data_IF_705626899670
#
_entry.id   IF_705626899670
#
_cell.length_a   1.000
_cell.length_b   1.000
_cell.length_c   1.000
_cell.angle_alpha   90.00
_cell.angle_beta   90.00
_cell.angle_gamma   90.00
#
_symmetry.space_group_name_H-M   'P 1'
#
loop_
_entity.id
_entity.type
_entity.pdbx_description
1 polymer ?
#
# COMPACT_ATOMS: atom_id res chain seq x y z
N UNK A 1 -10.39 16.89 -78.21
CA UNK A 1 -9.92 15.22 -78.77
C UNK A 1 -9.46 14.90 -77.64
N UNK A 2 -10.88 14.08 -77.14
CA UNK A 2 -10.63 13.46 -75.30
C UNK A 2 -9.88 12.12 -76.14
N UNK A 3 -8.79 11.95 -74.66
CA UNK A 3 -8.03 11.17 -75.00
C UNK A 3 -8.62 10.23 -74.31
N UNK A 4 -8.92 8.57 -73.84
CA UNK A 4 -9.71 7.36 -73.48
C UNK A 4 -8.36 7.23 -72.62
N UNK A 5 -9.01 6.34 -71.22
CA UNK A 5 -8.00 6.23 -70.02
C UNK A 5 -8.09 4.86 -70.55
N UNK A 6 -6.62 4.25 -70.59
CA UNK A 6 -6.24 2.71 -70.65
C UNK A 6 -6.84 2.19 -69.55
N UNK A 7 -7.99 1.32 -69.38
CA UNK A 7 -8.45 -0.16 -68.72
C UNK A 7 -7.64 -0.25 -68.44
N UNK A 8 -6.88 -0.21 -66.91
CA UNK A 8 -6.45 -1.29 -66.61
C UNK A 8 -6.98 -2.55 -66.45
N UNK A 9 -6.67 -3.58 -67.07
CA UNK A 9 -7.46 -4.40 -66.90
C UNK A 9 -6.49 -5.47 -65.61
N UNK A 10 -7.47 -5.97 -64.60
CA UNK A 10 -7.21 -6.77 -63.69
C UNK A 10 -7.01 -7.95 -63.57
N UNK A 11 -6.79 -8.85 -64.58
CA UNK A 11 -6.81 -10.47 -64.16
C UNK A 11 -5.81 -10.96 -63.05
N UNK A 12 -7.06 -10.98 -62.08
CA UNK A 12 -6.32 -12.68 -61.36
C UNK A 12 -7.00 -12.70 -60.03
N UNK A 13 -8.10 -11.34 -59.93
CA UNK A 13 -8.86 -11.76 -58.61
C UNK A 13 -9.99 -13.01 -58.30
N UNK A 14 -10.36 -13.04 -59.68
CA UNK A 14 -11.29 -14.00 -59.38
C UNK A 14 -10.56 -15.86 -59.43
N UNK A 15 -9.61 -16.24 -59.83
CA UNK A 15 -8.83 -17.36 -58.94
C UNK A 15 -8.06 -17.15 -57.54
N UNK A 16 -7.81 -15.99 -57.33
CA UNK A 16 -6.90 -15.80 -56.69
C UNK A 16 -8.06 -15.85 -54.98
N UNK A 17 -9.45 -15.90 -55.27
CA UNK A 17 -10.71 -15.77 -54.45
C UNK A 17 -10.58 -17.23 -54.09
N UNK A 18 -10.88 -18.20 -55.41
CA UNK A 18 -11.47 -19.14 -55.16
C UNK A 18 -10.12 -20.13 -54.83
N UNK A 19 -9.05 -19.83 -54.75
CA UNK A 19 -7.42 -19.85 -54.18
C UNK A 19 -7.62 -20.02 -52.71
N UNK A 20 -7.79 -19.01 -52.84
CA UNK A 20 -7.64 -18.34 -51.04
C UNK A 20 -8.85 -19.07 -50.42
N UNK A 21 -10.28 -19.08 -50.91
CA UNK A 21 -11.46 -19.97 -49.99
C UNK A 21 -10.66 -21.51 -50.02
N UNK A 22 -10.60 -22.50 -50.98
CA UNK A 22 -9.88 -23.35 -51.15
C UNK A 22 -8.53 -24.02 -50.03
N UNK A 23 -7.55 -22.95 -49.90
CA UNK A 23 -6.36 -23.03 -48.74
C UNK A 23 -7.45 -22.62 -47.66
N UNK A 24 -8.43 -21.59 -47.02
CA UNK A 24 -8.88 -22.09 -46.09
C UNK A 24 -9.69 -23.23 -45.91
N UNK A 25 -10.34 -24.09 -46.73
CA UNK A 25 -11.06 -25.21 -46.64
C UNK A 25 -10.37 -25.98 -46.28
N UNK A 26 -9.09 -26.29 -46.87
CA UNK A 26 -7.62 -27.13 -46.75
C UNK A 26 -7.00 -26.50 -45.53
N UNK A 27 -6.72 -25.39 -45.05
CA UNK A 27 -5.85 -25.28 -43.49
C UNK A 27 -7.07 -25.19 -42.69
N UNK A 28 -7.94 -25.52 -42.70
CA UNK A 28 -9.04 -25.13 -41.42
C UNK A 28 -10.03 -25.59 -42.18
N UNK A 29 -10.14 -27.32 -41.98
CA UNK A 29 -11.06 -27.83 -41.98
C UNK A 29 -12.61 -28.45 -40.72
N UNK A 30 -11.80 -27.52 -39.92
CA UNK A 30 -12.93 -27.29 -38.49
C UNK A 30 -14.16 -26.46 -38.58
N UNK A 31 -13.97 -25.36 -39.53
CA UNK A 31 -14.71 -24.56 -40.20
C UNK A 31 -15.86 -24.62 -40.71
N UNK A 32 -15.77 -26.40 -41.38
CA UNK A 32 -17.15 -26.78 -42.21
C UNK A 32 -17.63 -27.56 -41.02
N UNK A 33 -17.60 -27.77 -39.68
CA UNK A 33 -18.21 -28.90 -39.02
C UNK A 33 -18.88 -27.65 -37.84
N UNK A 34 -20.62 -28.00 -37.87
CA UNK A 34 -20.61 -27.42 -36.76
C UNK A 34 -20.39 -28.14 -34.97
N UNK A 35 -20.07 -26.81 -34.37
CA UNK A 35 -19.16 -26.57 -33.33
C UNK A 35 -19.84 -28.17 -32.43
N UNK A 36 -19.38 -28.60 -31.47
CA UNK A 36 -19.65 -29.79 -31.09
C UNK A 36 -20.57 -28.77 -29.72
N UNK A 37 -22.19 -29.51 -29.15
CA UNK A 37 -22.71 -28.85 -27.78
C UNK A 37 -22.10 -29.26 -26.50
N UNK A 38 -21.04 -28.43 -26.44
CA UNK A 38 -20.63 -28.27 -25.57
C UNK A 38 -21.04 -28.50 -23.93
N UNK A 39 -20.87 -29.44 -23.30
CA UNK A 39 -21.66 -29.36 -21.99
C UNK A 39 -21.67 -28.22 -21.44
N UNK A 40 -22.85 -27.96 -20.42
CA UNK A 40 -22.58 -26.61 -19.89
C UNK A 40 -21.78 -26.54 -18.83
N UNK A 41 -21.63 -27.66 -17.54
CA UNK A 41 -20.58 -27.88 -16.53
C UNK A 41 -19.31 -27.77 -17.06
N UNK A 42 -18.85 -28.38 -18.41
CA UNK A 42 -17.57 -27.79 -18.96
C UNK A 42 -16.82 -26.70 -19.48
N UNK A 43 -18.55 -26.35 -20.02
CA UNK A 43 -18.06 -24.37 -20.40
C UNK A 43 -18.17 -24.16 -19.46
N UNK A 44 -18.74 -23.89 -18.14
CA UNK A 44 -18.49 -23.38 -16.90
C UNK A 44 -17.16 -23.21 -16.37
N UNK A 45 -16.59 -24.93 -15.93
CA UNK A 45 -15.28 -24.99 -15.49
C UNK A 45 -14.36 -24.00 -16.35
N UNK A 46 -14.15 -24.20 -17.62
CA UNK A 46 -13.51 -24.07 -18.57
C UNK A 46 -13.37 -22.13 -18.10
N UNK A 47 -14.48 -21.68 -18.40
CA UNK A 47 -14.59 -20.23 -18.27
C UNK A 47 -14.07 -19.83 -16.98
N UNK A 48 -14.10 -20.66 -15.86
CA UNK A 48 -13.40 -20.37 -15.07
C UNK A 48 -12.12 -19.88 -14.20
N UNK A 49 -11.63 -20.94 -14.99
CA UNK A 49 -10.22 -21.35 -15.57
C UNK A 49 -9.15 -20.54 -16.35
N UNK A 50 -10.21 -19.97 -17.19
CA UNK A 50 -9.59 -18.83 -18.30
C UNK A 50 -9.62 -17.98 -17.33
N UNK A 51 -10.88 -17.49 -16.56
CA UNK A 51 -10.93 -16.24 -16.44
C UNK A 51 -9.65 -16.10 -15.06
N UNK A 52 -9.18 -17.47 -14.59
CA UNK A 52 -8.23 -16.93 -13.07
C UNK A 52 -6.84 -17.02 -13.89
N UNK A 53 -6.89 -17.87 -14.87
CA UNK A 53 -5.11 -17.64 -16.10
C UNK A 53 -5.02 -15.82 -16.71
N UNK A 54 -6.47 -15.54 -16.75
CA UNK A 54 -6.08 -14.40 -17.55
C UNK A 54 -6.23 -12.91 -16.50
N UNK A 55 -6.44 -13.50 -15.19
CA UNK A 55 -6.17 -12.39 -13.55
C UNK A 55 -4.91 -12.50 -13.31
N UNK A 56 -3.99 -13.75 -14.05
CA UNK A 56 -2.83 -13.39 -13.22
C UNK A 56 -2.01 -13.14 -14.90
N UNK A 57 -2.36 -13.54 -15.66
CA UNK A 57 -1.43 -13.64 -17.30
C UNK A 57 -2.18 -13.05 -17.90
N UNK A 58 -1.53 -12.00 -18.56
CA UNK A 58 -1.84 -10.90 -19.22
C UNK A 58 -2.22 -11.99 -20.67
N UNK A 59 -3.53 -11.63 -21.84
CA UNK A 59 -3.53 -12.24 -22.64
C UNK A 59 -3.02 -12.00 -23.71
N UNK A 60 -2.27 -12.83 -24.54
CA UNK A 60 -1.48 -12.32 -25.75
C UNK A 60 -2.02 -11.93 -27.01
N UNK A 61 -3.33 -12.19 -26.78
CA UNK A 61 -4.61 -11.86 -28.52
C UNK A 61 -4.98 -10.41 -28.19
N UNK A 62 -4.77 -9.89 -27.03
CA UNK A 62 -4.80 -8.59 -26.55
C UNK A 62 -4.20 -7.59 -27.00
N UNK A 63 -2.71 -7.93 -27.64
CA UNK A 63 -1.75 -7.20 -27.76
C UNK A 63 -1.79 -6.96 -29.11
N UNK A 64 -1.96 -8.03 -30.30
CA UNK A 64 -2.04 -7.67 -31.47
C UNK A 64 -3.11 -7.09 -32.32
N UNK A 65 -3.84 -6.59 -31.90
CA UNK A 65 -5.34 -6.55 -32.56
C UNK A 65 -6.15 -7.16 -33.23
N UNK A 66 -7.42 -6.55 -34.17
CA UNK A 66 -8.04 -7.27 -34.94
C UNK A 66 -8.22 -7.54 -36.25
N UNK A 67 -7.42 -6.40 -37.04
CA UNK A 67 -7.18 -6.52 -38.59
C UNK A 67 -6.01 -7.28 -39.15
N UNK A 68 -4.82 -7.33 -38.40
CA UNK A 68 -3.99 -8.05 -39.11
C UNK A 68 -3.16 -8.89 -37.76
N UNK A 69 -2.72 -10.23 -38.26
CA UNK A 69 -1.93 -11.35 -36.98
C UNK A 69 -0.87 -11.45 -38.07
N UNK A 70 -0.08 -11.33 -38.42
CA UNK A 70 1.37 -11.39 -39.03
C UNK A 70 1.92 -12.51 -38.09
N UNK A 71 2.71 -13.74 -37.80
CA UNK A 71 3.40 -14.63 -37.15
C UNK A 71 4.10 -13.91 -36.57
N UNK A 72 4.91 -12.68 -36.94
CA UNK A 72 5.89 -11.74 -36.19
C UNK A 72 5.35 -10.99 -35.36
N UNK A 73 3.93 -10.17 -35.86
CA UNK A 73 2.90 -9.57 -34.47
C UNK A 73 2.97 -10.30 -33.47
N UNK A 74 2.08 -11.90 -34.21
CA UNK A 74 1.62 -12.66 -33.04
C UNK A 74 2.75 -13.00 -31.91
N UNK A 75 3.92 -13.79 -32.68
CA UNK A 75 4.82 -13.64 -31.67
C UNK A 75 5.79 -12.94 -30.49
N UNK A 76 6.21 -11.28 -31.14
CA UNK A 76 5.98 -10.38 -30.15
C UNK A 76 4.97 -10.04 -29.15
N UNK A 77 3.43 -10.02 -29.63
CA UNK A 77 2.82 -9.97 -28.64
C UNK A 77 2.78 -11.02 -27.08
N UNK A 78 2.71 -12.05 -27.89
CA UNK A 78 3.16 -13.31 -27.06
C UNK A 78 4.58 -13.36 -25.82
N UNK A 79 5.56 -12.62 -26.67
CA UNK A 79 6.54 -11.85 -25.68
C UNK A 79 6.46 -11.09 -24.64
N UNK A 80 5.89 -10.10 -25.39
CA UNK A 80 5.49 -8.85 -24.29
C UNK A 80 4.21 -9.14 -23.40
N UNK A 81 3.09 -10.17 -23.58
CA UNK A 81 2.24 -10.65 -22.49
C UNK A 81 3.09 -11.33 -21.90
N UNK A 82 4.21 -11.81 -21.71
CA UNK A 82 4.92 -13.21 -21.16
C UNK A 82 5.68 -12.04 -20.38
N UNK A 83 6.45 -11.31 -20.92
CA UNK A 83 7.39 -10.16 -20.07
C UNK A 83 6.50 -9.05 -18.94
N UNK A 84 5.56 -8.90 -19.05
CA UNK A 84 4.48 -8.05 -18.37
C UNK A 84 3.80 -8.81 -17.23
N UNK A 85 3.31 -10.30 -17.91
CA UNK A 85 2.98 -11.23 -16.35
C UNK A 85 4.08 -12.09 -15.95
N UNK A 86 5.35 -12.13 -16.05
CA UNK A 86 6.19 -11.97 -15.39
C UNK A 86 6.39 -10.95 -14.18
N UNK A 87 6.44 -9.59 -14.57
CA UNK A 87 7.18 -8.79 -13.83
C UNK A 87 5.91 -8.44 -13.12
N UNK A 88 4.25 -8.07 -13.50
CA UNK A 88 3.50 -8.76 -12.33
C UNK A 88 3.31 -9.22 -11.17
N UNK A 89 3.53 -11.03 -11.91
CA UNK A 89 4.02 -11.36 -10.72
C UNK A 89 4.94 -11.33 -10.07
N UNK A 90 5.98 -11.17 -10.23
CA UNK A 90 7.28 -10.57 -9.42
C UNK A 90 6.74 -9.65 -8.61
N UNK A 91 6.02 -8.26 -9.08
CA UNK A 91 5.72 -7.41 -8.19
C UNK A 91 4.55 -7.97 -7.29
N UNK A 92 3.94 -9.02 -7.49
CA UNK A 92 3.14 -9.35 -6.68
C UNK A 92 3.40 -9.91 -5.29
N UNK A 93 4.11 -11.02 -5.68
CA UNK A 93 5.38 -12.23 -4.56
C UNK A 93 6.07 -10.53 -4.02
N UNK A 94 6.29 -9.77 -4.01
CA UNK A 94 7.33 -8.67 -3.41
C UNK A 94 6.32 -7.43 -2.80
N UNK A 95 5.29 -7.45 -3.06
CA UNK A 95 4.17 -6.82 -2.32
C UNK A 95 3.37 -7.47 -1.72
N UNK A 96 3.11 -8.58 -1.07
CA UNK A 96 2.35 -9.52 -0.51
C UNK A 96 2.36 -9.20 0.53
N UNK A 97 4.16 -9.19 1.03
CA UNK A 97 4.74 -9.31 2.83
C UNK A 97 3.78 -7.45 3.23
N UNK A 98 3.35 -6.30 2.34
CA UNK A 98 3.14 -5.15 2.79
C UNK A 98 1.95 -5.58 2.40
N UNK A 99 1.17 -5.92 2.20
CA UNK A 99 -0.14 -5.74 2.03
C UNK A 99 -0.72 -6.80 3.42
N UNK A 100 -0.22 -7.81 3.22
CA UNK A 100 -0.42 -8.52 4.82
C UNK A 100 -0.63 -7.94 5.84
N UNK A 101 0.72 -7.20 6.16
CA UNK A 101 0.89 -6.74 7.43
C UNK A 101 -0.15 -5.56 7.02
N UNK A 102 -0.90 -4.44 6.18
CA UNK A 102 -1.53 -3.70 6.23
C UNK A 102 -3.10 -3.81 6.59
N UNK A 103 -2.95 -5.36 6.15
CA UNK A 103 -4.40 -5.96 7.78
C UNK A 103 -4.47 -7.17 8.29
N UNK A 104 -3.27 -6.76 8.52
CA UNK A 104 -2.69 -7.96 9.61
C UNK A 104 -3.93 -7.55 11.04
N UNK A 105 -4.20 -6.10 11.34
CA UNK A 105 -4.87 -5.98 12.30
C UNK A 105 -6.37 -6.39 12.38
N UNK A 106 -6.79 -7.05 11.16
CA UNK A 106 -8.30 -7.31 11.24
C UNK A 106 -8.31 -9.23 11.71
N UNK A 107 -6.59 -9.53 11.61
CA UNK A 107 -6.77 -10.91 11.84
C UNK A 107 -5.89 -11.81 10.82
N UNK A 108 -4.99 -12.70 10.87
CA UNK A 108 -4.60 -13.17 9.80
C UNK A 108 -5.33 -14.23 8.80
N UNK A 109 -6.57 -14.50 9.07
CA UNK A 109 -7.11 -15.09 8.41
C UNK A 109 -8.07 -14.15 7.29
N UNK A 110 -8.26 -12.76 7.96
CA UNK A 110 -9.15 -11.94 7.14
C UNK A 110 -7.92 -11.05 6.09
N UNK A 111 -6.91 -10.67 6.83
CA UNK A 111 -5.66 -10.37 6.01
C UNK A 111 -4.77 -11.21 4.78
N UNK A 112 -4.44 -12.37 5.20
CA UNK A 112 -4.85 -13.45 3.78
C UNK A 112 -5.42 -13.32 2.81
N UNK A 113 -6.85 -13.22 3.33
CA UNK A 113 -7.40 -12.94 2.37
C UNK A 113 -7.82 -11.76 1.52
N UNK A 114 -7.99 -10.74 2.28
CA UNK A 114 -8.01 -9.33 1.78
C UNK A 114 -6.39 -9.09 0.96
N UNK A 115 -4.85 -9.48 1.43
CA UNK A 115 -4.01 -9.05 1.09
C UNK A 115 -4.04 -9.99 -0.56
N UNK A 116 -4.23 -11.26 -0.50
CA UNK A 116 -4.30 -11.99 -1.81
C UNK A 116 -5.31 -11.33 -3.19
N UNK A 117 -6.19 -11.31 -2.32
CA UNK A 117 -7.25 -10.31 -3.26
C UNK A 117 -6.82 -8.92 -4.04
N UNK A 118 -6.72 -8.01 -3.05
CA UNK A 118 -5.74 -6.92 -3.45
C UNK A 118 -4.62 -7.10 -4.79
N UNK A 119 -4.28 -8.01 -4.23
CA UNK A 119 -3.02 -8.26 -4.97
C UNK A 119 -3.53 -8.78 -6.62
N UNK A 120 -4.50 -9.81 -6.50
CA UNK A 120 -4.51 -9.89 -7.57
C UNK A 120 -5.19 -9.17 -8.51
N UNK A 121 -6.21 -8.21 -8.11
CA UNK A 121 -6.59 -6.99 -8.68
C UNK A 121 -5.79 -6.29 -8.88
N UNK A 122 -4.49 -5.88 -8.47
CA UNK A 122 -3.12 -5.55 -8.62
C UNK A 122 -2.44 -5.82 -9.71
N UNK A 123 -2.13 -7.11 -9.79
CA UNK A 123 -2.11 -7.45 -11.24
C UNK A 123 -3.32 -7.56 -12.34
N UNK A 124 -4.23 -7.63 -12.31
CA UNK A 124 -4.80 -7.34 -13.10
C UNK A 124 -5.31 -6.25 -13.65
N UNK A 125 -4.73 -5.51 -12.58
CA UNK A 125 -5.05 -3.76 -12.99
C UNK A 125 -3.44 -3.46 -14.30
N UNK A 126 -2.53 -4.04 -13.71
CA UNK A 126 -0.74 -3.89 -14.34
C UNK A 126 -1.28 -4.59 -15.93
N UNK A 127 -1.57 -5.44 -15.86
CA UNK A 127 -2.15 -6.65 -17.22
C UNK A 127 -3.09 -5.63 -18.00
N UNK A 128 -3.96 -5.29 -17.79
CA UNK A 128 -5.20 -4.66 -18.19
C UNK A 128 -4.70 -3.31 -18.66
N UNK A 129 -4.00 -2.36 -17.99
CA UNK A 129 -2.94 -1.33 -18.45
C UNK A 129 -1.99 -1.59 -19.64
N UNK A 130 -1.08 -2.38 -19.39
CA UNK A 130 -0.52 -3.20 -20.42
C UNK A 130 -0.92 -3.50 -22.13
N UNK A 131 -2.31 -4.18 -21.87
CA UNK A 131 -3.12 -4.17 -23.10
C UNK A 131 -3.51 -2.62 -23.71
N UNK A 132 -3.95 -1.91 -22.51
CA UNK A 132 -4.66 -0.60 -23.01
C UNK A 132 -3.02 0.68 -23.94
N UNK A 133 -2.00 0.50 -23.01
CA UNK A 133 -0.96 0.94 -23.81
C UNK A 133 -0.73 0.06 -25.33
N UNK A 134 -0.62 -1.56 -25.49
CA UNK A 134 -0.29 -1.93 -26.54
C UNK A 134 -1.65 -1.48 -27.56
N UNK A 135 -2.92 -0.98 -27.31
CA UNK A 135 -4.00 -0.30 -27.97
C UNK A 135 -3.79 0.56 -28.68
N UNK A 136 -2.38 1.62 -28.70
CA UNK A 136 -2.34 3.23 -29.44
C UNK A 136 -2.88 2.16 -30.85
N UNK A 137 -3.59 3.06 -31.14
CA UNK A 137 -4.51 3.68 -32.63
C UNK A 137 -4.56 4.83 -32.83
N UNK A 138 -4.85 5.17 -34.02
CA UNK A 138 -5.25 6.22 -34.73
C UNK A 138 -6.66 7.01 -33.94
N UNK A 139 -6.42 8.44 -33.86
CA UNK A 139 -7.38 8.54 -32.52
C UNK A 139 -7.58 8.41 -31.15
N UNK A 140 -6.83 7.68 -30.72
CA UNK A 140 -6.83 6.75 -29.22
C UNK A 140 -5.13 7.23 -28.18
N UNK A 141 -4.41 7.76 -28.95
CA UNK A 141 -3.07 8.00 -28.50
C UNK A 141 -3.38 8.79 -26.88
N UNK A 142 -4.37 9.28 -27.04
CA UNK A 142 -4.42 10.04 -25.46
C UNK A 142 -4.70 8.81 -24.34
N UNK A 143 -5.35 8.02 -24.69
CA UNK A 143 -6.09 6.55 -23.51
C UNK A 143 -4.39 6.14 -23.58
N UNK A 144 -4.09 5.37 -24.50
CA UNK A 144 -2.48 4.93 -24.66
C UNK A 144 -1.58 5.57 -23.52
N UNK A 145 -1.18 6.68 -24.06
CA UNK A 145 -0.53 7.87 -22.84
C UNK A 145 -1.06 8.01 -21.70
N UNK A 146 -2.37 8.16 -21.16
CA UNK A 146 -2.75 7.75 -19.27
C UNK A 146 -2.42 6.49 -19.46
N UNK A 147 -2.75 5.24 -19.94
CA UNK A 147 -2.39 3.72 -19.95
C UNK A 147 -0.63 3.59 -19.32
N UNK A 148 -0.26 4.52 -20.40
CA UNK A 148 1.28 4.30 -20.25
C UNK A 148 1.85 4.94 -18.50
N UNK A 149 0.93 6.21 -18.01
CA UNK A 149 1.18 6.88 -16.95
C UNK A 149 0.81 5.79 -15.87
N UNK A 150 -0.15 5.37 -15.89
CA UNK A 150 -0.79 4.36 -15.07
C UNK A 150 0.39 3.37 -14.79
N UNK A 151 0.83 2.24 -15.89
CA UNK A 151 1.73 1.53 -15.72
C UNK A 151 2.59 1.70 -15.38
N UNK A 152 3.36 2.82 -15.52
CA UNK A 152 4.59 3.58 -14.87
C UNK A 152 4.34 3.86 -13.54
N UNK A 153 3.39 4.77 -12.86
CA UNK A 153 3.47 5.26 -11.70
C UNK A 153 3.05 3.94 -10.90
N UNK A 154 1.79 3.09 -10.89
CA UNK A 154 1.83 1.84 -10.54
C UNK A 154 3.09 1.51 -10.42
N UNK A 155 3.94 0.61 -11.24
CA UNK A 155 5.21 -0.01 -11.01
C UNK A 155 5.85 0.73 -10.34
N UNK A 156 5.84 2.07 -9.84
CA UNK A 156 7.06 3.03 -8.88
C UNK A 156 6.99 2.70 -7.52
N UNK A 157 5.22 2.85 -7.57
CA UNK A 157 4.71 2.20 -6.40
C UNK A 157 4.80 0.91 -5.65
N UNK A 158 4.94 0.27 -6.77
CA UNK A 158 5.42 -1.60 -6.14
C UNK A 158 6.50 -2.01 -5.96
N UNK A 159 7.34 -0.90 -6.63
CA UNK A 159 8.68 -1.27 -5.72
C UNK A 159 9.36 -0.94 -4.92
N UNK A 160 8.79 0.44 -4.78
CA UNK A 160 8.70 0.86 -3.32
C UNK A 160 7.94 0.21 -2.35
N UNK A 161 7.07 -0.05 -2.57
CA UNK A 161 6.37 -1.27 -1.45
C UNK A 161 6.77 -2.35 -1.54
N UNK A 162 7.73 -3.10 -2.19
CA UNK A 162 8.61 -4.11 -2.06
C UNK A 162 9.40 -3.56 -1.30
N UNK A 163 10.47 -2.72 -1.16
CA UNK A 163 11.04 -2.50 -0.91
C UNK A 163 10.95 -2.33 0.92
N UNK A 164 9.68 -1.89 1.46
CA UNK A 164 9.50 -1.68 2.72
C UNK A 164 8.85 -3.24 3.40
N UNK A 165 7.90 -3.78 2.18
CA UNK A 165 7.52 -5.03 2.54
C UNK A 165 8.76 -5.79 2.85
N UNK A 166 9.51 -6.29 2.13
CA UNK A 166 10.75 -6.98 2.11
C UNK A 166 11.66 -6.35 3.70
N UNK A 167 11.61 -4.79 3.84
CA UNK A 167 11.81 -4.70 5.35
C UNK A 167 11.23 -5.31 6.44
N UNK A 168 9.77 -4.84 6.41
CA UNK A 168 8.71 -5.37 7.11
C UNK A 168 8.77 -6.99 7.43
N UNK A 169 9.49 -7.91 6.24
CA UNK A 169 9.38 -9.11 6.47
C UNK A 169 10.61 -9.90 7.02
N UNK A 170 11.78 -9.30 6.55
CA UNK A 170 13.21 -9.95 6.73
C UNK A 170 13.82 -9.13 7.95
N UNK A 171 13.14 -7.99 8.85
CA UNK A 171 14.23 -6.99 9.30
C UNK A 171 13.28 -6.95 11.20
N UNK A 172 12.31 -7.76 11.14
CA UNK A 172 11.38 -7.88 12.04
C UNK A 172 12.11 -7.91 13.40
N UNK A 173 13.11 -8.10 14.06
CA UNK A 173 13.64 -8.03 15.82
C UNK A 173 14.28 -6.71 15.39
N UNK A 174 14.88 -5.83 14.52
CA UNK A 174 15.17 -4.70 14.58
C UNK A 174 14.05 -3.94 14.51
N UNK A 175 12.58 -3.75 13.71
CA UNK A 175 11.11 -3.45 13.90
C UNK A 175 10.89 -3.67 15.45
N UNK A 176 10.90 -4.49 16.16
CA UNK A 176 10.46 -4.71 17.64
C UNK A 176 11.31 -4.12 18.15
N UNK A 177 12.68 -3.88 18.28
CA UNK A 177 13.76 -2.91 18.75
C UNK A 177 13.67 -1.86 19.02
N UNK A 178 13.17 -1.12 17.54
CA UNK A 178 13.04 0.32 16.93
C UNK A 178 11.39 0.39 18.00
N UNK A 179 10.56 -0.20 18.12
CA UNK A 179 9.20 0.29 18.96
C UNK A 179 10.05 -0.14 20.25
N UNK A 180 10.47 -1.06 20.60
CA UNK A 180 11.08 -0.82 22.01
C UNK A 180 11.13 0.33 22.65
N UNK A 181 12.58 1.08 21.77
CA UNK A 181 13.15 1.86 22.32
C UNK A 181 12.11 3.07 21.79
N UNK A 182 11.51 3.32 20.96
CA UNK A 182 9.91 4.40 20.97
C UNK A 182 9.21 4.66 22.08
N UNK A 183 8.36 3.04 22.60
CA UNK A 183 7.94 3.37 24.17
C UNK A 183 8.48 3.92 25.33
N UNK A 184 10.34 3.23 25.41
CA UNK A 184 11.25 3.82 26.40
C UNK A 184 11.33 5.65 26.78
N UNK A 185 11.12 5.62 25.19
CA UNK A 185 11.98 7.23 24.79
C UNK A 185 10.64 7.96 25.49
N UNK A 186 9.25 7.57 25.19
CA UNK A 186 8.03 8.44 25.19
C UNK A 186 7.49 8.45 26.85
N UNK A 187 8.35 7.00 27.29
CA UNK A 187 7.79 7.27 29.07
C UNK A 187 8.92 7.81 29.63
N UNK A 188 10.25 7.74 29.36
CA UNK A 188 10.95 8.77 29.76
C UNK A 188 11.49 10.06 29.59
N UNK A 189 10.68 10.56 28.28
CA UNK A 189 9.95 12.14 28.09
C UNK A 189 8.53 12.17 28.79
N UNK A 190 7.63 11.69 29.38
CA UNK A 190 6.03 11.87 29.62
C UNK A 190 6.25 11.88 31.14
N UNK A 191 7.86 11.25 32.03
CA UNK A 191 8.25 11.71 33.36
C UNK A 191 8.83 12.41 33.74
N UNK A 192 10.06 13.07 32.51
CA UNK A 192 10.93 14.41 32.45
C UNK A 192 9.68 15.47 32.75
N UNK A 193 8.82 15.40 31.75
CA UNK A 193 7.52 16.58 31.55
C UNK A 193 6.18 16.27 32.80
N UNK A 194 6.69 15.18 33.35
CA UNK A 194 5.54 15.39 34.64
C UNK A 194 5.44 16.52 35.35
N UNK A 195 4.06 17.17 35.66
CA UNK A 195 4.61 18.45 36.32
C UNK A 195 4.67 18.34 37.95
N UNK A 196 5.03 19.16 38.77
CA UNK A 196 5.79 18.63 40.21
C UNK A 196 4.37 19.22 40.74
N UNK A 197 3.23 19.10 40.14
CA UNK A 197 1.90 19.58 40.76
C UNK A 197 0.57 18.57 40.98
N UNK A 198 -0.11 18.68 41.43
CA UNK A 198 -1.39 17.80 41.44
C UNK A 198 -2.59 18.36 41.07
N UNK A 199 -3.38 17.91 40.10
CA UNK A 199 -4.97 18.78 40.92
C UNK A 199 -5.31 18.92 42.07
N UNK A 200 -5.28 18.20 42.98
CA UNK A 200 -5.67 18.47 44.09
C UNK A 200 -4.44 20.18 45.08
N UNK A 201 -3.27 20.42 44.75
CA UNK A 201 -2.24 21.20 45.00
C UNK A 201 -2.90 22.41 43.74
N UNK A 202 -3.39 22.55 43.03
CA UNK A 202 -3.55 23.62 42.09
C UNK A 202 -5.04 23.97 42.24
N UNK A 203 -5.87 23.41 43.11
CA UNK A 203 -7.41 23.34 43.71
C UNK A 203 -6.70 24.29 45.25
N UNK A 204 -6.12 23.85 46.09
CA UNK A 204 -5.55 24.07 46.71
C UNK A 204 -4.86 25.41 46.79
N UNK A 205 -3.74 25.72 45.91
CA UNK A 205 -3.47 26.90 45.50
C UNK A 205 -4.05 28.20 45.17
N UNK A 206 -5.39 27.49 44.23
CA UNK A 206 -6.37 28.68 43.77
C UNK A 206 -7.21 29.24 45.01
N UNK A 207 -7.53 27.99 45.87
CA UNK A 207 -7.90 28.53 47.15
C UNK A 207 -7.17 29.55 48.24
N UNK A 208 -6.27 29.16 48.42
CA UNK A 208 -5.38 29.91 48.95
C UNK A 208 -5.28 31.31 48.35
N UNK A 209 -4.83 31.12 47.38
CA UNK A 209 -4.67 32.90 46.71
C UNK A 209 -5.49 33.58 46.62
N UNK A 210 -6.93 33.09 46.51
CA UNK A 210 -8.19 34.17 46.62
C UNK A 210 -8.02 34.40 48.18
N UNK A 211 -7.88 32.93 49.05
CA UNK A 211 -8.47 33.78 50.34
C UNK A 211 -7.58 35.11 51.12
N UNK A 212 -5.96 34.37 50.83
CA UNK A 212 -5.24 35.64 51.12
C UNK A 212 -5.37 36.31 49.97
N UNK A 213 -5.69 36.77 48.65
CA UNK A 213 -5.92 38.70 48.03
C UNK A 213 -7.10 38.80 49.16
N UNK A 214 -8.10 38.17 49.57
CA UNK A 214 -9.16 38.84 50.49
C UNK A 214 -8.78 39.64 51.51
N UNK A 215 -8.11 39.01 52.14
CA UNK A 215 -7.13 39.01 53.42
C UNK A 215 -6.35 40.04 53.21
N UNK A 216 -5.84 40.27 52.28
CA UNK A 216 -4.68 41.57 51.87
C UNK A 216 -5.56 42.66 52.03
N UNK A 217 -6.65 42.94 51.54
CA UNK A 217 -7.58 44.13 50.83
C UNK A 217 -8.24 44.45 52.70
N UNK A 218 -8.38 43.36 53.60
CA UNK A 218 -9.42 43.49 55.09
C UNK A 218 -8.24 44.26 56.02
N UNK A 219 -9.32 45.77 56.30
CA UNK A 219 -8.85 46.20 57.38
C UNK A 219 -8.84 45.69 58.98
N UNK A 220 -7.46 45.72 59.41
CA UNK A 220 -7.45 44.95 60.97
C UNK A 220 -8.50 45.00 61.91
N UNK A 221 -8.96 45.88 61.73
CA UNK A 221 -10.33 45.87 62.41
C UNK A 221 -11.94 45.47 62.21
N UNK A 222 -11.88 44.45 60.82
CA UNK A 222 -12.41 43.62 60.73
C UNK A 222 -13.32 43.06 61.42
N UNK A 223 -14.70 42.76 61.47
CA UNK A 223 -15.11 41.71 62.25
C UNK A 223 -14.38 40.11 62.16
N UNK A 224 -14.43 40.05 60.71
CA UNK A 224 -14.39 38.77 60.53
C UNK A 224 -12.48 38.29 60.43
N UNK A 225 -11.88 39.24 60.70
CA UNK A 225 -9.95 39.29 60.26
C UNK A 225 -9.49 38.27 60.97
N UNK A 226 -9.79 37.79 62.65
CA UNK A 226 -9.53 37.21 63.15
C UNK A 226 -9.73 35.53 62.46
N UNK A 227 -11.24 35.05 62.09
CA UNK A 227 -11.93 34.18 61.20
C UNK A 227 -11.08 33.74 59.81
N UNK A 228 -10.60 34.51 59.04
CA UNK A 228 -9.85 34.84 58.13
C UNK A 228 -8.12 34.52 58.36
N UNK A 229 -7.66 35.00 59.28
CA UNK A 229 -6.44 34.65 59.74
C UNK A 229 -6.57 33.21 60.00
N UNK A 230 -6.95 32.90 60.66
CA UNK A 230 -7.18 31.27 61.25
C UNK A 230 -7.38 30.59 60.37
N UNK A 231 -8.47 30.80 59.32
CA UNK A 231 -8.26 29.76 58.25
C UNK A 231 -7.25 29.85 57.50
N UNK A 232 -6.60 30.81 56.86
CA UNK A 232 -5.36 31.06 56.30
C UNK A 232 -4.23 30.50 57.22
N UNK A 233 -3.67 30.70 58.13
CA UNK A 233 -2.57 30.65 58.58
C UNK A 233 -3.00 29.44 60.17
N UNK A 234 -4.05 29.00 60.43
CA UNK A 234 -3.90 28.31 61.38
C UNK A 234 -4.24 29.46 63.45
N UNK A 235 -4.58 28.99 64.16
CA UNK A 235 -4.33 30.28 64.94
C UNK A 235 -2.66 30.67 65.49
N UNK A 236 -2.95 31.12 66.62
CA UNK A 236 -1.89 32.12 66.88
C UNK A 236 -0.83 30.73 67.84
N UNK A 237 -1.53 29.88 68.46
CA UNK A 237 -1.48 28.82 69.31
C UNK A 237 -0.21 28.20 68.95
N UNK A 238 -0.89 27.77 67.41
CA UNK A 238 -0.71 26.48 66.56
C UNK A 238 1.08 27.27 65.65
N UNK A 239 1.39 27.76 65.94
CA UNK A 239 2.47 28.80 64.84
C UNK A 239 3.75 27.58 64.61
N UNK A 240 4.08 27.12 66.09
CA UNK A 240 4.66 26.11 66.39
C UNK A 240 4.78 24.66 66.42
N UNK A 241 3.35 24.51 65.96
CA UNK A 241 2.32 22.93 66.02
C UNK A 241 2.93 22.23 64.68
N UNK A 242 3.78 21.00 65.01
CA UNK A 242 3.74 19.84 64.27
C UNK A 242 2.50 19.38 63.19
N UNK A 243 2.51 19.94 61.86
CA UNK A 243 1.26 19.50 61.28
C UNK A 243 0.70 18.32 60.75
N UNK A 244 1.85 17.67 60.72
CA UNK A 244 2.62 16.30 59.85
C UNK A 244 1.29 14.93 60.31
N UNK A 245 0.69 15.17 61.82
CA UNK A 245 -0.52 14.17 61.61
C UNK A 245 -1.59 14.45 61.73
N UNK A 246 -2.22 15.46 61.32
CA UNK A 246 -3.27 16.41 61.31
C UNK A 246 -3.72 15.74 59.83
N UNK A 247 -4.71 15.64 59.82
CA UNK A 247 -5.55 15.29 58.07
C UNK A 247 -5.15 16.61 57.43
N UNK A 248 -4.91 16.14 56.07
CA UNK A 248 -5.31 17.20 55.36
C UNK A 248 -6.20 18.03 55.10
N UNK A 249 -7.27 17.29 55.12
CA UNK A 249 -8.72 18.26 54.55
C UNK A 249 -9.24 19.29 56.14
N UNK A 250 -8.42 19.13 57.32
CA UNK A 250 -8.65 19.45 58.60
C UNK A 250 -6.94 21.07 58.43
N UNK A 251 -6.19 20.65 58.00
CA UNK A 251 -5.20 22.12 57.71
C UNK A 251 -5.61 23.26 57.30
N UNK A 252 -5.08 24.63 58.30
CA UNK A 252 -5.50 24.97 57.58
C UNK A 252 -4.30 25.69 55.52
N UNK A 253 -5.12 26.56 55.47
CA UNK A 253 -5.46 26.55 54.15
C UNK A 253 -3.38 26.53 53.39
N UNK A 254 -2.86 27.35 54.20
CA UNK A 254 -1.21 27.56 53.90
C UNK A 254 -1.09 26.43 53.68
N UNK A 255 -1.15 25.84 54.71
CA UNK A 255 -0.51 24.31 55.58
C UNK A 255 -0.81 23.00 54.13
N UNK A 256 -1.66 23.19 54.42
CA UNK A 256 -2.71 22.18 52.80
C UNK A 256 -1.90 22.43 52.26
N UNK A 257 -1.95 23.52 51.32
CA UNK A 257 -1.27 23.71 49.93
C UNK A 257 0.07 23.20 49.85
N UNK A 258 1.14 24.28 51.01
CA UNK A 258 2.38 23.26 51.02
C UNK A 258 2.22 22.04 51.33
N UNK A 259 1.44 20.93 52.16
CA UNK A 259 2.13 19.30 52.16
C UNK A 259 1.40 19.10 50.84
N UNK A 260 0.48 19.74 49.67
CA UNK A 260 0.06 18.78 48.53
C UNK A 260 0.95 19.30 47.59
N UNK A 261 1.70 20.59 47.78
CA UNK A 261 3.12 20.80 47.44
C UNK A 261 4.07 19.56 47.00
N UNK A 262 4.64 19.30 48.61
CA UNK A 262 5.67 18.41 48.72
C UNK A 262 4.78 17.01 48.19
N UNK A 263 3.75 16.22 48.69
CA UNK A 263 3.40 15.26 48.36
C UNK A 263 3.88 15.03 46.65
N UNK A 264 3.04 15.85 45.90
CA UNK A 264 3.23 16.25 44.21
C UNK A 264 4.85 16.19 44.12
N UNK A 265 5.61 16.52 44.57
CA UNK A 265 7.31 16.71 44.08
C UNK A 265 7.52 15.40 44.63
N UNK A 266 7.37 15.19 45.58
CA UNK A 266 7.85 13.57 46.11
C UNK A 266 7.13 12.30 45.39
N UNK A 267 6.20 12.27 44.85
CA UNK A 267 5.52 11.69 44.03
C UNK A 267 6.22 11.44 42.57
N UNK A 268 6.87 12.92 42.09
CA UNK A 268 7.03 12.82 40.95
C UNK A 268 8.76 12.55 41.24
N UNK A 269 9.24 12.54 42.28
CA UNK A 269 10.63 12.24 42.42
C UNK A 269 10.66 10.35 42.51
N UNK A 270 9.80 9.58 43.48
CA UNK A 270 9.52 8.19 43.81
C UNK A 270 9.26 8.16 42.14
N UNK A 271 8.64 8.62 41.25
CA UNK A 271 8.37 7.60 39.74
C UNK A 271 9.38 7.76 38.93
N UNK A 272 10.55 9.15 39.49
CA UNK A 272 11.64 9.11 38.84
C UNK A 272 12.59 8.27 39.02
N UNK A 273 12.90 7.58 40.85
CA UNK A 273 13.52 7.04 40.97
C UNK A 273 13.27 5.43 40.78
N UNK A 274 11.88 5.21 41.12
CA UNK A 274 11.69 3.65 40.38
C UNK A 274 12.06 3.69 38.65
N UNK A 275 11.81 5.11 37.90
CA UNK A 275 12.23 4.79 36.51
C UNK A 275 13.48 4.39 36.55
N UNK A 276 14.83 5.21 37.03
CA UNK A 276 16.08 5.31 37.09
C UNK A 276 16.32 3.78 37.20
N UNK A 277 15.98 2.59 38.23
CA UNK A 277 15.74 1.46 38.78
C UNK A 277 15.55 0.79 37.58
N UNK A 278 14.48 1.21 36.92
CA UNK A 278 13.98 0.54 35.59
C UNK A 278 14.65 0.32 34.63
N UNK A 279 15.71 1.54 34.47
CA UNK A 279 16.62 2.17 33.47
C UNK A 279 17.66 1.12 33.68
N UNK A 280 18.16 1.15 35.01
CA UNK A 280 19.88 0.15 35.07
C UNK A 280 19.66 -1.30 34.40
N UNK A 281 18.52 -2.39 35.18
CA UNK A 281 18.12 -3.24 34.63
C UNK A 281 17.50 -3.16 32.95
N UNK A 282 17.71 -2.11 32.34
CA UNK A 282 17.83 -2.18 30.86
C UNK A 282 19.25 -2.94 30.39
N UNK A 283 20.16 -1.60 30.53
CA UNK A 283 21.75 -1.97 30.56
C UNK A 283 22.12 -3.21 31.31
N UNK A 284 21.65 -3.92 32.25
CA UNK A 284 21.62 -5.26 32.20
C UNK A 284 21.75 -6.66 31.04
N UNK A 285 20.30 -6.20 30.91
CA UNK A 285 19.74 -7.72 29.80
C UNK A 285 20.40 -7.05 28.48
N UNK A 286 20.31 -5.86 27.61
CA UNK A 286 20.97 -5.42 26.46
C UNK A 286 20.28 -5.45 25.43
N UNK A 287 19.11 -5.89 25.22
CA UNK A 287 17.37 -6.24 24.56
C UNK A 287 16.46 -5.62 25.05
N UNK A 288 16.15 -4.54 24.21
CA UNK A 288 14.83 -3.38 24.65
C UNK A 288 13.27 -3.90 24.71
N UNK A 289 13.47 -5.26 24.41
CA UNK A 289 11.96 -5.88 24.01
C UNK A 289 11.71 -6.60 25.00
N UNK A 290 13.33 -7.67 25.71
CA UNK A 290 13.06 -8.32 27.23
C UNK A 290 12.91 -7.36 27.86
N UNK A 291 13.79 -5.97 27.87
CA UNK A 291 13.32 -5.42 29.16
C UNK A 291 12.14 -4.58 29.13
N UNK A 292 11.31 -4.61 28.17
CA UNK A 292 9.69 -4.44 28.26
C UNK A 292 8.94 -5.78 28.65
N UNK A 293 9.12 -6.89 28.22
CA UNK A 293 8.91 -7.83 28.47
C UNK A 293 8.63 -8.00 30.37
N UNK A 294 10.02 -8.15 30.58
CA UNK A 294 9.99 -8.09 32.34
C UNK A 294 9.50 -7.11 33.09
N UNK A 295 9.89 -5.76 32.70
CA UNK A 295 10.09 -4.42 33.62
C UNK A 295 8.62 -4.09 33.61
N UNK A 296 7.85 -4.34 32.45
CA UNK A 296 6.35 -3.64 32.11
C UNK A 296 5.79 -4.47 31.18
N UNK A 297 5.48 -5.36 31.63
CA UNK A 297 4.28 -6.50 31.02
C UNK A 297 3.31 -6.29 30.48
N UNK A 298 2.96 -5.15 30.96
CA UNK A 298 1.44 -4.45 30.12
C UNK A 298 1.77 -3.69 29.33
N UNK A 299 2.99 -3.34 29.09
CA UNK A 299 3.58 -2.24 27.77
C UNK A 299 3.46 -3.56 26.79
N UNK A 300 4.21 -5.19 27.08
CA UNK A 300 5.09 -5.40 25.91
C UNK A 300 3.15 -6.10 25.41
N UNK A 301 2.86 -6.73 26.86
CA UNK A 301 1.69 -7.43 25.62
C UNK A 301 0.85 -6.49 24.67
N UNK A 302 0.70 -5.33 25.10
CA UNK A 302 0.01 -4.20 23.90
C UNK A 302 0.85 -3.80 22.57
N UNK A 303 1.85 -3.98 22.77
CA UNK A 303 2.54 -4.04 21.74
C UNK A 303 3.37 -5.33 20.95
N UNK A 304 3.23 -6.18 21.43
CA UNK A 304 4.60 -7.67 21.00
C UNK A 304 3.44 -8.44 21.13
N UNK A 305 3.51 -9.39 20.54
CA UNK A 305 3.37 -11.00 20.57
C UNK A 305 4.23 -12.22 21.48
N UNK A 306 3.73 -13.10 21.45
CA UNK A 306 4.50 -14.05 22.10
C UNK A 306 5.61 -14.30 21.48
N UNK A 307 6.01 -14.47 20.02
CA UNK A 307 7.43 -14.38 19.16
C UNK A 307 7.85 -13.23 19.30
N UNK A 308 7.97 -12.31 20.18
CA UNK A 308 8.01 -10.80 20.13
C UNK A 308 8.33 -10.25 18.76
N UNK A 309 7.57 -10.15 18.48
CA UNK A 309 6.97 -9.69 17.06
C UNK A 309 5.94 -8.40 17.42
N UNK A 310 6.13 -7.84 16.47
CA UNK A 310 4.71 -6.64 16.76
C UNK A 310 3.79 -7.17 16.09
N UNK A 311 2.61 -6.68 17.31
CA UNK A 311 1.26 -7.26 16.88
C UNK A 311 0.11 -6.38 15.50
N UNK A 312 0.77 -4.98 16.10
CA UNK A 312 0.20 -4.35 14.49
C UNK A 312 0.80 -4.30 13.39
N UNK A 313 0.04 -4.99 12.55
CA UNK A 313 1.15 -4.82 11.02
C UNK A 313 0.94 -3.50 10.22
N UNK A 314 -0.01 -2.41 11.17
CA UNK A 314 0.30 -0.87 10.31
C UNK A 314 1.50 -0.66 11.21
N UNK A 315 1.95 -0.89 12.53
CA UNK A 315 2.73 -0.24 13.16
C UNK A 315 3.97 -0.99 12.91
N UNK A 316 4.04 -2.44 12.10
CA UNK A 316 5.03 -3.08 11.48
C UNK A 316 5.77 -2.14 10.15
N UNK A 317 4.70 -1.77 9.40
CA UNK A 317 5.00 -0.77 8.32
C UNK A 317 5.05 0.28 8.26
N UNK A 318 4.60 1.10 9.27
CA UNK A 318 5.73 2.59 9.47
C UNK A 318 7.21 2.29 10.26
N UNK A 319 7.50 1.30 10.89
CA UNK A 319 8.73 1.42 10.90
C UNK A 319 9.37 0.33 10.38
N UNK A 320 9.20 -0.17 9.12
CA UNK A 320 10.15 -0.54 8.43
C UNK A 320 10.18 0.31 7.32
N UNK A 321 8.94 1.42 7.09
CA UNK A 321 9.24 2.68 5.70
C UNK A 321 10.36 3.23 6.61
N UNK A 322 10.22 3.69 8.25
CA UNK A 322 11.74 4.64 8.82
C UNK A 322 12.73 3.99 8.39
N UNK A 323 12.89 2.34 8.89
CA UNK A 323 13.95 1.99 9.01
C UNK A 323 14.71 2.04 7.66
N UNK A 324 14.14 1.63 6.81
CA UNK A 324 14.35 1.63 5.49
C UNK A 324 14.67 3.02 4.83
N UNK A 325 14.23 3.90 5.13
CA UNK A 325 14.24 5.42 4.84
C UNK A 325 15.72 5.68 5.71
N UNK A 326 16.16 5.34 7.28
CA UNK A 326 17.01 5.84 7.78
C UNK A 326 18.38 4.84 7.31
N UNK A 327 18.48 3.94 6.76
CA UNK A 327 19.15 2.87 6.11
C UNK A 327 20.36 3.52 5.18
N UNK A 328 19.04 3.66 4.23
CA UNK A 328 18.76 4.88 2.96
C UNK A 328 19.64 6.03 2.91
N UNK A 329 19.65 6.74 4.37
CA UNK A 329 19.96 7.75 4.48
C UNK A 329 21.67 8.30 5.11
N UNK A 330 21.35 7.08 5.79
CA UNK A 330 22.75 6.50 6.29
C UNK A 330 24.01 5.64 5.42
N UNK A 331 23.37 5.25 4.54
CA UNK A 331 23.96 4.67 3.37
C UNK A 331 24.98 2.97 4.06
N UNK A 332 23.73 2.79 4.83
CA UNK A 332 23.85 1.18 5.13
C UNK A 332 23.50 0.18 4.49
N UNK A 333 24.34 -0.21 3.44
CA UNK A 333 24.51 -0.83 2.30
C UNK A 333 24.11 -2.37 2.49
N UNK A 334 24.93 -2.91 3.90
CA UNK A 334 24.62 -3.88 4.33
C UNK A 334 23.26 -4.15 5.44
N UNK A 335 22.56 -3.39 5.94
CA UNK A 335 21.56 -3.28 6.27
C UNK A 335 20.13 -3.55 5.65
N UNK A 336 20.56 -2.99 3.97
CA UNK A 336 19.71 -2.79 3.12
C UNK A 336 19.65 -3.77 1.96
N UNK A 337 20.64 -4.90 2.24
CA UNK A 337 20.88 -6.05 1.52
C UNK A 337 19.70 -6.60 0.47
N UNK A 338 18.63 -7.44 0.91
CA UNK A 338 17.61 -7.50 0.85
C UNK A 338 16.33 -6.85 0.46
N UNK A 339 16.01 -5.56 0.84
CA UNK A 339 15.29 -4.83 0.90
C UNK A 339 15.64 -4.14 -0.55
N UNK A 340 16.97 -3.81 -0.58
CA UNK A 340 18.05 -3.49 -1.95
C UNK A 340 17.54 -4.03 -3.39
N UNK A 341 17.67 -5.73 -3.30
CA UNK A 341 17.62 -6.33 -4.13
C UNK A 341 16.32 -6.26 -4.40
N UNK A 342 15.56 -6.58 -3.58
CA UNK A 342 13.81 -6.78 -4.23
C UNK A 342 13.18 -5.38 -5.11
N UNK A 343 13.76 -4.48 -4.33
CA UNK A 343 13.86 -3.11 -5.17
C UNK A 343 14.34 -2.91 -6.70
N UNK A 344 15.75 -2.94 -6.83
CA UNK A 344 16.18 -3.36 -7.68
C UNK A 344 15.89 -4.39 -8.65
N UNK A 345 15.46 -5.30 -8.30
CA UNK A 345 14.64 -6.67 -8.98
C UNK A 345 13.41 -6.16 -9.62
N UNK A 346 12.71 -5.42 -8.90
CA UNK A 346 11.45 -4.93 -8.84
C UNK A 346 11.48 -3.79 -10.16
N UNK A 347 12.78 -2.70 -9.71
CA UNK A 347 12.52 -2.20 -10.48
C UNK A 347 12.82 -2.12 -12.35
N UNK A 348 13.86 -3.48 -12.52
CA UNK A 348 14.89 -3.82 -13.60
C UNK A 348 13.17 -4.73 -14.41
N UNK A 349 12.74 -5.66 -13.65
CA UNK A 349 11.44 -6.06 -13.90
C UNK A 349 10.30 -5.43 -14.68
N UNK A 350 9.99 -4.33 -14.03
CA UNK A 350 9.04 -3.73 -13.99
C UNK A 350 9.07 -2.54 -15.37
N UNK A 351 10.71 -2.28 -15.32
CA UNK A 351 11.02 -1.07 -16.39
C UNK A 351 11.81 -1.90 -17.58
N UNK A 352 11.61 -2.86 -17.79
CA UNK A 352 11.64 -3.93 -18.76
C UNK A 352 10.47 -4.23 -19.55
N UNK A 353 8.95 -4.32 -18.62
CA UNK A 353 7.87 -4.50 -18.93
C UNK A 353 7.38 -2.80 -19.56
N UNK A 354 7.29 -2.43 -18.85
CA UNK A 354 7.05 -0.82 -19.38
C UNK A 354 7.60 -0.58 -20.58
N UNK A 355 8.97 -0.83 -20.78
CA UNK A 355 9.58 -0.20 -22.08
C UNK A 355 9.73 -1.24 -22.96
N UNK A 356 9.35 -2.79 -22.93
CA UNK A 356 8.82 -3.43 -24.20
C UNK A 356 7.63 -3.01 -24.73
N UNK A 357 6.39 -2.86 -23.40
CA UNK A 357 5.14 -2.39 -23.96
C UNK A 357 5.23 -1.46 -24.98
N UNK A 358 5.73 -0.05 -23.99
CA UNK A 358 5.97 1.31 -24.89
C UNK A 358 6.17 0.63 -26.47
N UNK A 359 7.74 0.31 -26.49
CA UNK A 359 8.28 0.11 -28.02
C UNK A 359 7.37 -1.05 -29.07
N UNK A 360 6.31 -1.71 -28.15
CA UNK A 360 5.44 -2.48 -28.44
C UNK A 360 4.65 -1.64 -29.48
N UNK A 361 4.08 -1.04 -28.56
CA UNK A 361 2.59 0.17 -29.15
C UNK A 361 2.77 1.07 -30.24
N UNK A 362 4.33 1.18 -30.69
CA UNK A 362 4.94 2.27 -30.73
C UNK A 362 5.29 1.57 -32.97
N UNK A 363 5.10 0.26 -32.79
CA UNK A 363 5.45 -0.55 -34.15
C UNK A 363 4.10 -0.19 -34.67
N UNK A 364 4.84 -0.24 -36.37
CA UNK A 364 3.87 0.18 -37.53
C UNK A 364 2.50 -0.93 -37.51
N UNK A 365 2.75 -1.95 -37.31
CA UNK A 365 1.96 -3.28 -37.65
C UNK A 365 1.06 -3.53 -36.41
N UNK A 366 1.72 -3.56 -35.15
CA UNK A 366 0.75 -2.87 -34.35
C UNK A 366 -0.73 -1.61 -34.48
N UNK A 367 -0.01 -0.79 -35.01
CA UNK A 367 -1.57 0.29 -35.17
C UNK A 367 -2.37 -0.23 -36.46
N UNK A 368 -1.50 -0.70 -37.53
CA UNK A 368 -2.37 -1.35 -38.78
C UNK A 368 -3.53 -2.16 -38.12
N UNK A 369 -3.16 -3.24 -37.18
CA UNK A 369 -4.07 -4.37 -37.07
C UNK A 369 -4.96 -3.48 -36.18
N UNK A 370 -4.97 -2.36 -35.35
CA UNK A 370 -5.95 -2.04 -34.84
C UNK A 370 -6.59 -0.83 -35.58
N UNK A 371 -6.24 -0.67 -36.91
CA UNK A 371 -6.97 0.58 -37.33
C UNK A 371 -8.17 0.22 -38.05
N UNK A 372 -9.50 0.35 -37.45
CA UNK A 372 -10.64 0.22 -38.10
C UNK A 372 -10.49 0.41 -39.97
N UNK A 373 -10.18 1.32 -40.25
CA UNK A 373 -10.01 1.67 -41.59
C UNK A 373 -9.69 0.60 -42.74
N UNK A 374 -8.78 0.16 -41.63
CA UNK A 374 -8.10 -0.83 -42.20
C UNK A 374 -8.49 -2.42 -42.50
N UNK A 375 -9.17 -2.73 -41.47
CA UNK A 375 -10.35 -3.56 -41.29
C UNK A 375 -12.01 -3.36 -42.34
N UNK A 376 -12.10 -2.29 -42.57
CA UNK A 376 -13.22 -2.05 -43.62
C UNK A 376 -12.74 -2.23 -44.76
N UNK A 377 -11.66 -1.91 -45.06
CA UNK A 377 -10.61 -1.93 -46.24
C UNK A 377 -10.70 -3.65 -46.69
N UNK A 378 -10.21 -4.79 -45.70
CA UNK A 378 -9.92 -6.04 -45.76
C UNK A 378 -11.43 -6.55 -45.89
N UNK A 379 -12.27 -5.92 -45.25
CA UNK A 379 -14.14 -6.75 -45.42
C UNK A 379 -14.40 -6.24 -46.68
N UNK A 380 -14.34 -5.19 -47.38
CA UNK A 380 -14.43 -4.29 -48.81
C UNK A 380 -13.93 -5.26 -49.55
N UNK A 381 -12.50 -5.49 -49.44
CA UNK A 381 -12.43 -6.61 -50.09
C UNK A 381 -12.52 -8.14 -50.61
N UNK A 382 -12.61 -8.62 -49.17
CA UNK A 382 -13.35 -10.05 -48.98
C UNK A 382 -14.48 -10.00 -49.57
N UNK A 383 -15.38 -8.96 -49.33
CA UNK A 383 -17.01 -8.89 -50.16
C UNK A 383 -16.95 -8.86 -51.56
N UNK A 384 -15.63 -7.76 -52.20
CA UNK A 384 -15.98 -8.27 -53.53
C UNK A 384 -15.55 -9.71 -54.20
N UNK A 385 -14.53 -10.43 -53.28
CA UNK A 385 -14.43 -11.47 -54.08
C UNK A 385 -15.14 -12.49 -53.57
N UNK A 386 -16.07 -12.67 -52.92
CA UNK A 386 -16.97 -13.50 -52.38
C UNK A 386 -18.30 -12.83 -53.37
N UNK A 387 -18.65 -11.70 -53.70
CA UNK A 387 -19.39 -11.29 -55.33
C UNK A 387 -18.84 -11.86 -56.29
N UNK A 388 -17.71 -11.95 -56.81
CA UNK A 388 -16.80 -12.01 -57.78
C UNK A 388 -17.40 -14.05 -58.00
N UNK A 389 -16.84 -14.48 -57.04
CA UNK A 389 -17.27 -15.82 -57.22
C UNK A 389 -18.79 -16.32 -56.52
N UNK A 390 -19.35 -15.63 -56.24
CA UNK A 390 -21.08 -16.09 -56.36
C UNK A 390 -21.67 -15.77 -57.75
N UNK A 391 -21.25 -14.67 -58.52
CA UNK A 391 -21.90 -14.66 -59.85
C UNK A 391 -21.22 -15.35 -60.91
N UNK A 392 -20.35 -16.11 -60.73
CA UNK A 392 -20.21 -17.34 -61.35
C UNK A 392 -21.25 -19.15 -61.19
N UNK A 393 -21.78 -18.86 -60.19
CA UNK A 393 -22.78 -20.08 -59.59
C UNK A 393 -23.86 -19.83 -60.83
N UNK A 394 -24.66 -18.07 -60.82
CA UNK A 394 -25.91 -18.12 -61.54
C UNK A 394 -25.65 -18.04 -62.75
N UNK A 395 -24.24 -18.33 -63.65
CA UNK A 395 -24.46 -18.75 -65.27
C UNK A 395 -24.03 -20.20 -65.09
N UNK A 396 -23.89 -20.45 -64.38
CA UNK A 396 -23.88 -22.25 -64.27
C UNK A 396 -25.31 -23.03 -64.15
N UNK A 397 -25.97 -22.26 -63.59
CA UNK A 397 -27.42 -22.82 -63.31
C UNK A 397 -28.27 -21.88 -64.48
N UNK A 398 -27.91 -21.34 -65.70
CA UNK A 398 -28.79 -21.02 -66.88
C UNK A 398 -28.73 -21.81 -68.49
#
# INVERSE_FOLDING_TARGET
>A
MNKSFHSFIIPKAKEEAKKAAQTLRELHPELLQPPPKANPFQRTGQKIGLFLVSLIFANPEEFYGKNIATAELVEHSQLTARVISIGSLLNAITNQPILFFAFKDFGNLPAMTASLTLNLLIIKFTNDNGTAVAGRKYGNHNWAKAAAAAMIAMSTLQSIAAAVGSEAMNNRPELSQLKAIEQIDRLTQNLEDMPATSTAYESARQEYEAAFQEFQGMSRSHPNWNTFYTRLFGTWENRDRDWSSVPTENLPLEQRMLRLQREAAATKEEAQQRWNEKLAKRHELGDDVLFLQQQMPELFARHFDENYDLRSGTETIRLAMVNLHHKLTQGDIAGLGFPLFFLILSVVSSGGACWMTLAYAHRKDTEQSRNDAVGEAIIAYLEELIRAADADESEDDA
#
